data_IF_716649871229
#
_entry.id   IF_716649871229
#
_cell.length_a   1.000
_cell.length_b   1.000
_cell.length_c   1.000
_cell.angle_alpha   90.00
_cell.angle_beta   90.00
_cell.angle_gamma   90.00
#
_symmetry.space_group_name_H-M   'P 1'
#
loop_
_entity.id
_entity.type
_entity.pdbx_description
1 polymer ?
#
# COMPACT_ATOMS: atom_id res chain seq x y z
N UNK A 1 -11.97 17.19 9.79
CA UNK A 1 -11.04 17.44 8.90
C UNK A 1 -10.67 16.21 8.54
N UNK A 2 -10.35 15.99 7.26
CA UNK A 2 -9.49 14.82 6.32
C UNK A 2 -8.33 14.97 6.09
N UNK A 3 -7.20 14.21 6.90
CA UNK A 3 -5.70 14.64 6.91
C UNK A 3 -5.30 13.25 5.62
N UNK A 4 -4.51 13.71 4.70
CA UNK A 4 -3.87 12.93 3.52
C UNK A 4 -2.23 12.51 4.03
N UNK A 5 -1.50 11.27 4.56
CA UNK A 5 -0.36 10.65 4.64
C UNK A 5 0.00 10.07 3.42
N UNK A 6 1.38 10.29 2.80
CA UNK A 6 1.94 9.63 1.76
C UNK A 6 1.97 8.00 2.55
N UNK A 7 1.98 6.80 1.80
CA UNK A 7 2.73 6.27 1.92
C UNK A 7 4.30 5.91 2.36
N UNK A 8 4.93 5.07 2.87
CA UNK A 8 6.36 4.31 2.94
C UNK A 8 7.46 3.37 2.09
N UNK A 9 8.30 3.82 1.79
CA UNK A 9 8.90 2.30 0.78
C UNK A 9 9.05 1.24 1.36
N UNK A 10 9.44 1.44 3.01
CA UNK A 10 9.44 0.15 3.18
C UNK A 10 8.24 -0.34 4.06
N UNK A 11 7.74 -1.57 4.52
CA UNK A 11 6.99 -1.87 5.34
C UNK A 11 7.66 -3.18 6.25
N UNK A 12 6.09 -3.40 7.44
CA UNK A 12 6.76 -4.88 8.27
C UNK A 12 5.45 -5.31 7.50
N UNK A 13 5.88 -7.15 7.97
CA UNK A 13 4.27 -7.67 7.74
C UNK A 13 4.12 -8.56 9.10
N UNK A 14 4.65 -8.09 10.43
CA UNK A 14 4.39 -8.65 11.35
C UNK A 14 4.17 -7.45 12.15
N UNK A 15 2.97 -7.57 13.49
CA UNK A 15 2.68 -6.34 14.29
C UNK A 15 2.18 -7.38 15.53
N UNK A 16 2.31 -7.07 16.47
CA UNK A 16 1.86 -7.74 17.96
C UNK A 16 0.55 -6.66 18.45
N UNK A 17 0.84 -5.39 17.67
CA UNK A 17 -0.77 -4.35 18.13
C UNK A 17 -2.12 -4.97 17.92
N UNK A 18 -2.72 -4.78 19.02
CA UNK A 18 -3.98 -5.43 18.61
C UNK A 18 -4.90 -3.75 18.20
N UNK A 19 -5.47 -3.97 17.08
CA UNK A 19 -6.45 -2.92 16.47
C UNK A 19 -8.07 -3.45 17.15
N UNK A 20 -9.10 -2.47 17.01
CA UNK A 20 -10.53 -2.32 17.05
C UNK A 20 -10.92 -3.10 16.37
N UNK A 21 -10.89 -2.94 14.94
CA UNK A 21 -11.17 -3.75 13.91
C UNK A 21 -10.62 -3.79 12.81
N UNK A 22 -10.73 -4.33 11.58
CA UNK A 22 -10.52 -3.96 10.54
C UNK A 22 -10.97 -3.89 9.27
N UNK A 23 -10.72 -3.87 8.10
CA UNK A 23 -11.54 -3.44 6.88
C UNK A 23 -11.11 -3.49 5.54
N UNK A 24 -11.37 -3.72 4.54
CA UNK A 24 -10.89 -4.14 3.42
C UNK A 24 -10.56 -2.84 2.58
N UNK A 25 -9.42 -2.62 2.03
CA UNK A 25 -8.65 -1.48 0.61
C UNK A 25 -10.08 -1.57 -0.11
N UNK A 26 -10.06 -0.61 -0.44
CA UNK A 26 -11.53 0.11 -1.46
C UNK A 26 -10.77 -0.83 -2.69
N UNK A 27 -9.68 0.22 -3.37
CA UNK A 27 -9.06 -0.71 -4.59
C UNK A 27 -8.07 -2.03 -4.31
N UNK A 28 -8.82 -3.16 -3.43
CA UNK A 28 -8.14 -4.32 -3.54
C UNK A 28 -7.76 -5.04 -4.68
N UNK A 29 -8.72 -5.25 -5.78
CA UNK A 29 -8.89 -5.74 -7.10
C UNK A 29 -7.78 -4.91 -8.24
N UNK A 30 -7.74 -3.40 -7.50
CA UNK A 30 -6.99 -2.71 -8.76
C UNK A 30 -5.22 -3.60 -8.05
N UNK A 31 -5.40 -3.34 -6.84
CA UNK A 31 -3.63 -3.88 -6.33
C UNK A 31 -3.54 -5.00 -6.54
N UNK A 32 -4.35 -6.39 -6.93
CA UNK A 32 -4.45 -7.52 -6.82
C UNK A 32 -3.65 -7.79 -8.22
N UNK A 33 -4.38 -6.78 -9.27
CA UNK A 33 -3.79 -6.76 -10.70
C UNK A 33 -2.72 -6.23 -10.83
N UNK A 34 -1.91 -4.90 -10.24
CA UNK A 34 -0.55 -4.62 -10.17
C UNK A 34 0.26 -5.47 -9.47
N UNK A 35 -0.12 -6.01 -8.81
CA UNK A 35 1.00 -7.46 -7.63
C UNK A 35 1.05 -8.17 -8.77
N UNK A 36 -0.03 -8.61 -9.85
CA UNK A 36 0.27 -9.45 -10.81
C UNK A 36 0.93 -9.18 -11.68
N UNK A 37 0.90 -8.23 -12.37
CA UNK A 37 2.27 -7.59 -13.09
C UNK A 37 3.09 -7.57 -12.61
N UNK A 38 3.48 -7.42 -11.51
CA UNK A 38 4.85 -7.31 -10.72
C UNK A 38 5.03 -8.42 -10.75
N UNK A 39 4.35 -9.58 -10.47
CA UNK A 39 5.18 -10.83 -10.27
C UNK A 39 5.23 -11.42 -11.66
N UNK A 40 5.26 -10.98 -12.61
CA UNK A 40 6.46 -11.12 -13.81
C UNK A 40 7.47 -11.19 -14.05
N UNK A 41 7.89 -10.56 -13.09
CA UNK A 41 9.61 -9.63 -13.32
C UNK A 41 10.58 -10.70 -12.76
N UNK A 42 11.27 -10.28 -13.26
CA UNK A 42 12.87 -11.69 -12.25
C UNK A 42 13.31 -10.19 -11.68
N UNK A 43 14.06 -11.06 -10.38
CA UNK A 43 14.66 -10.47 -10.08
C UNK A 43 15.86 -9.24 -10.54
N UNK A 44 16.39 -9.80 -10.92
CA UNK A 44 17.30 -8.69 -12.11
C UNK A 44 16.41 -7.40 -12.61
N UNK A 45 15.19 -7.84 -13.50
CA UNK A 45 14.47 -7.11 -14.16
C UNK A 45 13.71 -5.96 -12.95
N UNK A 46 13.24 -6.49 -11.38
CA UNK A 46 12.84 -5.74 -10.06
C UNK A 46 14.22 -4.85 -9.75
N UNK A 47 14.84 -5.21 -9.37
CA UNK A 47 16.42 -4.25 -9.48
C UNK A 47 16.25 -2.93 -10.41
N UNK A 48 16.46 -3.30 -11.46
CA UNK A 48 16.29 -2.58 -12.56
C UNK A 48 14.78 -1.50 -12.32
N UNK A 49 13.62 -2.00 -12.45
CA UNK A 49 12.68 -1.02 -12.44
C UNK A 49 12.18 -0.60 -11.30
N UNK A 50 12.57 -0.81 -9.97
CA UNK A 50 12.10 -0.08 -8.25
C UNK A 50 14.01 0.38 -8.34
N UNK A 51 14.76 0.30 -9.10
CA UNK A 51 16.12 0.93 -8.50
C UNK A 51 16.73 0.66 -7.14
N UNK A 52 16.50 -0.67 -6.64
CA UNK A 52 17.10 -1.24 -5.65
C UNK A 52 18.40 -2.16 -5.42
N UNK A 53 18.59 -2.34 -4.43
CA UNK A 53 20.05 -3.56 -4.61
C UNK A 53 19.46 -4.88 -4.44
N UNK A 54 20.13 -5.66 -4.73
CA UNK A 54 19.89 -7.04 -5.06
C UNK A 54 18.86 -8.11 -4.27
N UNK A 55 19.34 -7.77 -2.66
CA UNK A 55 19.07 -7.50 -1.39
C UNK A 55 17.43 -7.21 -1.44
N UNK A 56 17.19 -6.11 -1.88
CA UNK A 56 15.49 -5.63 -1.46
C UNK A 56 14.78 -6.24 -2.84
N UNK A 57 15.61 -6.02 -4.47
CA UNK A 57 14.51 -6.94 -5.53
C UNK A 57 14.67 -8.52 -4.80
N UNK A 58 15.32 -9.01 -4.18
CA UNK A 58 14.72 -10.59 -3.99
C UNK A 58 14.04 -10.36 -2.80
N UNK A 59 14.08 -9.58 -1.85
CA UNK A 59 12.61 -9.47 -1.04
C UNK A 59 11.41 -9.51 -1.57
N UNK A 60 11.63 -8.12 -2.55
CA UNK A 60 10.18 -8.02 -3.02
C UNK A 60 9.74 -9.12 -4.28
N UNK A 61 10.72 -9.42 -4.90
CA UNK A 61 10.21 -10.61 -5.58
C UNK A 61 9.30 -11.86 -5.04
N UNK A 62 9.94 -11.87 -3.46
CA UNK A 62 9.02 -12.74 -2.82
C UNK A 62 7.63 -12.81 -2.34
N UNK A 63 7.61 -11.07 -2.15
CA UNK A 63 6.55 -10.59 -1.74
C UNK A 63 5.57 -10.45 -2.89
N UNK A 64 5.45 -10.30 -4.20
CA UNK A 64 4.74 -10.24 -5.15
C UNK A 64 4.64 -11.47 -5.27
N UNK A 65 5.67 -12.75 -5.37
CA UNK A 65 4.96 -13.90 -5.77
C UNK A 65 4.37 -14.51 -4.49
N UNK A 66 4.45 -14.14 -3.73
CA UNK A 66 3.19 -14.39 -2.38
C UNK A 66 1.90 -13.94 -2.45
N UNK A 67 1.79 -12.94 -2.96
CA UNK A 67 0.96 -11.93 -3.02
C UNK A 67 -0.56 -12.25 -2.86
N UNK A 68 -0.40 -12.63 -3.58
CA UNK A 68 -1.69 -14.08 -4.18
C UNK A 68 -2.10 -15.20 -3.14
N UNK A 69 -1.06 -15.37 -2.31
CA UNK A 69 -1.28 -16.91 -1.80
C UNK A 69 -1.99 -16.64 -0.36
N UNK A 70 -2.67 -17.71 -0.42
CA UNK A 70 -3.33 -18.08 0.61
C UNK A 70 -2.97 -17.79 2.07
N UNK A 71 -3.59 -17.41 3.06
CA UNK A 71 -2.52 -17.10 4.74
C UNK A 71 -0.92 -16.36 4.34
N UNK A 72 -0.90 -15.38 3.30
CA UNK A 72 0.15 -14.57 3.20
C UNK A 72 -0.47 -13.57 4.33
N UNK A 73 0.30 -12.92 5.24
CA UNK A 73 0.17 -11.78 6.12
C UNK A 73 0.06 -10.63 5.52
N UNK A 74 -1.05 -10.28 6.04
CA UNK A 74 -1.91 -8.51 6.01
C UNK A 74 -1.81 -7.98 7.66
N UNK A 75 -1.71 -6.99 7.42
CA UNK A 75 -1.56 -5.99 8.13
C UNK A 75 -2.34 -4.58 8.17
N UNK A 76 -2.90 -4.10 9.27
CA UNK A 76 -3.85 -2.51 8.95
C UNK A 76 -2.63 -1.74 8.56
N UNK A 77 -2.39 -0.56 7.51
CA UNK A 77 -2.20 0.12 6.73
C UNK A 77 -0.93 0.84 7.77
N UNK A 78 -1.59 1.63 8.44
CA UNK A 78 -0.84 2.69 9.74
C UNK A 78 0.17 1.42 10.15
N UNK A 79 -0.12 0.34 10.39
CA UNK A 79 1.35 -0.71 11.25
C UNK A 79 2.24 -1.49 10.47
N UNK A 80 1.59 -1.29 8.77
CA UNK A 80 2.04 -2.21 8.00
C UNK A 80 3.38 -1.05 7.31
N UNK A 81 2.70 0.22 7.25
CA UNK A 81 4.45 1.22 6.79
C UNK A 81 5.21 1.04 7.77
N UNK A 82 6.23 1.45 7.44
CA UNK A 82 7.47 2.10 8.37
C UNK A 82 8.47 3.17 7.58
N UNK A 83 9.09 3.47 8.53
CA UNK A 83 9.64 5.11 7.91
C UNK A 83 9.68 6.30 8.97
N UNK A 84 10.64 6.68 8.80
CA UNK A 84 10.36 7.99 9.73
C UNK A 84 8.96 8.76 10.17
N UNK A 85 7.86 8.97 9.25
CA UNK A 85 6.60 9.58 9.56
C UNK A 85 6.14 8.78 10.44
N UNK A 86 5.63 7.25 10.09
CA UNK A 86 5.12 5.93 10.37
C UNK A 86 5.73 5.88 12.35
N UNK A 87 7.24 6.25 11.79
CA UNK A 87 7.65 5.85 13.59
C UNK A 87 7.35 7.29 14.09
N UNK A 88 7.41 8.13 13.90
CA UNK A 88 6.53 9.53 14.93
C UNK A 88 5.47 9.74 15.44
N UNK A 89 4.52 9.24 14.07
CA UNK A 89 3.10 9.10 14.80
C UNK A 89 2.84 7.94 15.43
N UNK A 90 3.61 6.88 15.78
CA UNK A 90 3.92 5.86 16.80
C UNK A 90 2.01 5.12 17.18
N UNK A 91 1.92 4.82 15.59
CA UNK A 91 0.41 3.90 15.85
C UNK A 91 0.29 2.77 16.74
N UNK A 92 1.69 2.49 17.35
CA UNK A 92 1.60 1.44 17.89
C UNK A 92 1.24 1.50 19.64
N UNK A 93 1.02 2.80 19.69
CA UNK A 93 0.50 3.34 20.99
C UNK A 93 -0.28 3.67 21.27
N UNK A 94 -1.58 4.14 19.99
CA UNK A 94 -2.82 4.50 20.01
C UNK A 94 -3.62 3.24 20.95
N UNK A 95 -4.39 4.04 21.58
CA UNK A 95 -5.49 3.72 21.92
C UNK A 95 -7.16 3.03 21.37
N UNK A 96 -8.13 2.63 21.73
CA UNK A 96 -8.88 2.07 20.41
C UNK A 96 -9.27 3.68 20.35
N UNK A 97 -9.76 4.33 20.94
CA UNK A 97 -10.21 5.79 20.57
C UNK A 97 -9.62 6.08 19.02
N UNK A 98 -8.28 6.30 19.72
CA UNK A 98 -7.62 6.85 18.44
C UNK A 98 -7.38 6.06 17.31
N UNK A 99 -7.31 4.97 17.20
CA UNK A 99 -7.55 4.29 15.81
C UNK A 99 -9.03 4.32 15.36
N UNK A 100 -9.93 4.56 16.14
CA UNK A 100 -11.26 4.89 15.57
C UNK A 100 -11.07 6.42 15.09
N UNK A 101 -10.88 7.29 15.75
CA UNK A 101 -10.90 8.75 15.07
C UNK A 101 -9.95 8.55 13.73
N UNK A 102 -8.75 8.06 13.85
CA UNK A 102 -7.66 7.75 13.33
C UNK A 102 -8.94 7.44 11.53
N UNK A 103 -9.20 6.44 11.55
CA UNK A 103 -9.67 5.61 10.82
C UNK A 103 -10.71 6.87 9.71
N UNK A 104 -11.45 7.57 10.52
CA UNK A 104 -12.53 8.48 9.85
C UNK A 104 -11.70 9.74 9.56
N UNK A 105 -10.24 10.14 9.97
CA UNK A 105 -10.10 11.31 9.46
C UNK A 105 -8.33 11.40 8.89
N UNK A 106 -8.18 9.96 8.58
CA UNK A 106 -6.77 9.69 8.44
C UNK A 106 -7.06 8.88 7.12
N UNK A 107 -5.97 9.31 5.58
CA UNK A 107 -6.50 8.56 4.50
C UNK A 107 -4.50 8.46 3.97
N UNK A 108 -4.62 7.09 3.46
CA UNK A 108 -3.01 6.92 3.39
C UNK A 108 -2.72 7.06 1.50
N UNK A 109 -2.23 7.34 0.77
CA UNK A 109 -1.96 6.87 -0.09
C UNK A 109 -0.88 6.09 -0.41
N UNK A 110 -1.37 5.29 -1.32
CA UNK A 110 -0.48 3.85 -2.24
C UNK A 110 -0.31 4.01 -3.96
N UNK A 111 0.73 3.42 -3.98
CA UNK A 111 0.80 3.39 -5.57
C UNK A 111 0.04 2.34 -6.05
N UNK A 112 0.42 1.19 -4.69
CA UNK A 112 -0.67 -0.10 -5.15
C UNK A 112 -1.90 -0.41 -4.71
N UNK A 113 -2.65 0.24 -3.75
CA UNK A 113 -3.72 0.28 -3.32
C UNK A 113 -4.49 1.20 -3.11
N UNK A 114 -3.68 2.50 -4.25
CA UNK A 114 -4.23 3.76 -4.19
C UNK A 114 -5.07 4.60 -2.88
N UNK A 115 -6.11 4.55 -2.53
CA UNK A 115 -6.35 5.46 -1.12
C UNK A 115 -6.16 4.51 -0.12
N UNK A 116 -6.12 4.28 1.44
CA UNK A 116 -6.71 3.37 2.06
C UNK A 116 -6.79 4.22 3.61
N UNK A 117 -7.09 3.55 4.11
CA UNK A 117 -8.28 4.08 5.70
C UNK A 117 -6.91 3.55 6.30
N UNK A 118 -6.62 3.90 8.14
CA UNK A 118 -5.64 3.08 8.53
C UNK A 118 -5.91 1.93 8.84
N UNK A 119 -6.83 1.32 9.13
CA UNK A 119 -6.98 0.27 9.22
C UNK A 119 -7.33 -0.81 8.14
N UNK A 120 -7.36 -0.37 7.17
CA UNK A 120 -7.35 -1.39 5.65
C UNK A 120 -6.16 -2.25 6.24
N UNK A 121 -6.69 -3.68 5.96
CA UNK A 121 -5.37 -4.85 5.86
C UNK A 121 -4.83 -4.95 4.67
N UNK A 122 -3.34 -4.68 4.42
CA UNK A 122 -2.55 -4.84 3.25
C UNK A 122 -1.44 -6.05 3.41
N UNK A 123 -1.39 -6.00 2.26
CA UNK A 123 -0.13 -7.38 1.91
C UNK A 123 1.14 -6.37 1.27
N UNK A 124 2.62 -6.64 2.23
CA UNK A 124 3.71 -6.47 2.00
C UNK A 124 3.97 -6.05 0.24
N UNK A 125 4.52 -5.34 -0.33
CA UNK A 125 4.90 -4.89 -1.73
C UNK A 125 5.98 -3.81 -1.51
N UNK A 126 6.29 -3.41 -2.94
CA UNK A 126 7.16 -2.35 -2.89
C UNK A 126 6.78 -1.89 -4.16
N UNK A 127 6.81 -0.64 -4.37
CA UNK A 127 6.31 0.60 -5.82
C UNK A 127 6.49 1.69 -5.73
N UNK A 128 7.21 1.93 -6.45
CA UNK A 128 7.00 3.65 -6.64
C UNK A 128 6.58 4.10 -7.90
N UNK A 129 6.38 5.48 -7.57
CA UNK A 129 5.60 6.25 -8.63
C UNK A 129 5.97 6.55 -10.05
N UNK A 130 7.24 6.62 -10.13
CA UNK A 130 7.81 6.67 -11.59
C UNK A 130 7.84 4.86 -12.62
N UNK A 131 7.35 4.21 -11.69
CA UNK A 131 7.52 3.11 -12.21
C UNK A 131 5.75 2.59 -13.31
N UNK A 132 6.78 2.35 -14.37
CA UNK A 132 5.58 2.31 -16.08
C UNK A 132 5.57 1.01 -16.19
N UNK A 133 3.99 0.11 -16.07
CA UNK A 133 3.36 -0.68 -16.19
C UNK A 133 2.98 -1.04 -17.73
N UNK A 134 3.31 -1.81 -18.41
CA UNK A 134 3.02 -1.81 -20.13
C UNK A 134 1.58 -2.20 -20.03
N UNK A 135 1.31 -2.98 -19.57
CA UNK A 135 -0.24 -3.48 -19.46
C UNK A 135 -1.51 -2.90 -18.40
N UNK A 136 -0.58 -1.63 -17.66
CA UNK A 136 -1.57 -0.12 -17.24
C UNK A 136 -1.53 0.83 -18.43
N UNK A 137 -1.50 0.97 -19.89
CA UNK A 137 -1.19 1.97 -20.68
C UNK A 137 -0.22 2.53 -20.55
N UNK A 138 1.15 2.04 -20.36
CA UNK A 138 2.30 2.75 -20.23
C UNK A 138 2.22 3.99 -19.52
N UNK A 139 1.69 4.22 -18.59
CA UNK A 139 1.59 5.51 -17.48
C UNK A 139 2.46 4.96 -16.42
N UNK A 140 2.91 5.99 -15.79
CA UNK A 140 3.52 6.02 -14.45
C UNK A 140 2.60 5.16 -13.66
N UNK A 141 3.02 4.73 -12.48
CA UNK A 141 1.88 4.26 -11.02
C UNK A 141 1.46 5.89 -10.73
N UNK A 142 2.17 6.83 -11.02
CA UNK A 142 1.97 8.10 -9.83
C UNK A 142 0.76 8.45 -10.77
N UNK A 143 0.75 8.60 -11.80
CA UNK A 143 -0.49 8.89 -13.26
C UNK A 143 -1.68 8.39 -12.94
N UNK A 144 -1.14 6.52 -12.36
CA UNK A 144 -2.38 5.78 -12.43
C UNK A 144 -3.05 5.82 -11.52
N UNK A 145 -2.03 5.60 -10.44
CA UNK A 145 -3.04 6.08 -8.80
C UNK A 145 -4.04 7.67 -8.87
N UNK A 146 -3.50 8.23 -9.71
CA UNK A 146 -4.42 9.76 -9.27
C UNK A 146 -5.82 9.16 -10.26
N UNK A 147 -5.83 8.16 -11.44
CA UNK A 147 -6.99 8.46 -12.28
C UNK A 147 -8.17 7.50 -11.70
N UNK A 148 -7.94 6.43 -10.59
CA UNK A 148 -8.52 5.83 -9.79
C UNK A 148 -8.94 5.69 -8.47
N UNK A 149 -8.33 6.97 -7.74
CA UNK A 149 -8.44 7.31 -6.46
C UNK A 149 -8.53 8.85 -6.31
N UNK A 150 -8.73 9.77 -7.72
CA UNK A 150 -8.89 11.11 -7.57
C UNK A 150 -10.92 10.69 -7.91
N UNK A 151 -11.47 11.28 -7.17
CA UNK A 151 -13.40 11.39 -6.62
C UNK A 151 -13.09 12.42 -8.30
N UNK A 152 -14.05 11.42 -8.68
CA UNK A 152 -15.19 11.79 -10.22
C UNK A 152 -15.90 12.78 -9.66
N UNK A 153 -16.08 13.68 -10.39
CA UNK A 153 -17.50 14.98 -10.18
C UNK A 153 -18.90 14.12 -9.77
N UNK A 154 -18.83 12.78 -9.93
CA UNK A 154 -20.49 11.60 -9.28
C UNK A 154 -19.73 11.21 -8.07
N UNK A 155 -18.68 11.16 -7.54
CA UNK A 155 -18.30 10.79 -6.07
C UNK A 155 -18.97 11.97 -5.41
N UNK A 156 -18.98 13.10 -5.98
CA UNK A 156 -19.44 15.06 -4.98
C UNK A 156 -21.26 14.83 -5.04
N UNK A 157 -21.61 14.14 -6.39
CA UNK A 157 -22.98 14.08 -6.15
C UNK A 157 -24.30 13.62 -5.53
N UNK A 158 -23.08 12.74 -5.03
CA UNK A 158 -24.21 11.66 -3.97
C UNK A 158 -24.26 11.79 -2.72
#
# INVERSE_FOLDING_TARGET
MLVLLSCAKTMSAVSKVKVPLTTNPRFQKEAAEIALQMSQFSVDELERLLRVNAKIAVENYKRYQAFHAEGTPELPALLAYTGIVFKRLNAKDFSKVEFEYAQEHLRLTSFCYGLLRPLDVIRSYRLEGDVVLPELGNQTMFSYCLLYTSPSPRDYAA
#
